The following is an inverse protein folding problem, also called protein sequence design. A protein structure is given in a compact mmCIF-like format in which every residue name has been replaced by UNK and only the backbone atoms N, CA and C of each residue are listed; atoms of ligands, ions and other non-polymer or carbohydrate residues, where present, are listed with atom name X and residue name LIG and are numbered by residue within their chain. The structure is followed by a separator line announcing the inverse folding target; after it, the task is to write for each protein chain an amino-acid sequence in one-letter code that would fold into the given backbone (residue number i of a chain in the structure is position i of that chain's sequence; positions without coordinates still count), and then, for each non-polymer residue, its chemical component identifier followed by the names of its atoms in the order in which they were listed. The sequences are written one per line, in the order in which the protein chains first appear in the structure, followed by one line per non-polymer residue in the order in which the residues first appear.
data_IF_702241278876
#
_entry.id   IF_702241278876
#
_cell.length_a   1.000
_cell.length_b   1.000
_cell.length_c   1.000
_cell.angle_alpha   90.00
_cell.angle_beta   90.00
_cell.angle_gamma   90.00
#
_symmetry.space_group_name_H-M   'P 1'
#
loop_
_entity.id
_entity.type
_entity.pdbx_description
1 polymer ?
#
# COMPACT_ATOMS: atom_id res chain seq x y z
N UNK A 1 -11.74 -20.61 18.21
CA UNK A 1 -12.23 -19.53 18.74
C UNK A 1 -13.50 -19.74 20.04
N UNK A 2 -13.73 -21.29 20.37
CA UNK A 2 -14.58 -21.48 21.39
C UNK A 2 -13.86 -21.86 22.71
N UNK A 3 -12.51 -21.98 22.67
CA UNK A 3 -11.87 -22.12 24.19
C UNK A 3 -11.67 -20.74 24.68
N UNK A 4 -11.52 -19.80 24.12
CA UNK A 4 -10.94 -18.13 24.78
C UNK A 4 -11.81 -17.49 25.44
N UNK A 5 -13.17 -18.15 24.81
CA UNK A 5 -14.87 -17.64 25.38
C UNK A 5 -15.01 -17.30 27.06
N UNK A 6 -14.11 -18.52 27.58
CA UNK A 6 -14.00 -18.52 29.27
C UNK A 6 -13.29 -17.48 29.50
N UNK A 7 -12.52 -16.75 28.70
CA UNK A 7 -11.64 -15.51 29.53
C UNK A 7 -12.54 -14.48 29.15
N UNK A 8 -13.63 -14.22 29.01
CA UNK A 8 -14.28 -13.00 28.78
C UNK A 8 -14.04 -11.89 29.55
N UNK A 9 -13.72 -10.67 28.73
CA UNK A 9 -13.55 -9.88 30.49
C UNK A 9 -11.81 -9.13 30.06
N UNK A 10 -11.33 -10.15 30.34
CA UNK A 10 -9.84 -9.81 30.64
C UNK A 10 -8.33 -10.39 29.47
N UNK A 11 -9.60 -10.98 28.70
CA UNK A 11 -8.56 -11.13 27.15
C UNK A 11 -8.13 -10.19 26.92
N UNK A 12 -6.81 -9.93 26.21
CA UNK A 12 -5.69 -9.36 25.38
C UNK A 12 -5.15 -10.66 24.03
N UNK A 13 -5.57 -10.06 23.14
CA UNK A 13 -4.79 -10.71 22.10
C UNK A 13 -3.10 -10.07 21.48
N UNK A 14 -2.60 -10.42 21.69
CA UNK A 14 -1.29 -10.18 21.35
C UNK A 14 -0.54 -10.66 19.99
N UNK A 15 -0.43 -9.73 18.81
CA UNK A 15 0.06 -10.19 17.60
C UNK A 15 1.26 -9.60 17.49
N UNK A 16 1.88 -10.43 16.58
CA UNK A 16 3.55 -9.88 16.16
C UNK A 16 3.24 -8.83 14.73
N UNK A 17 3.62 -7.65 14.48
CA UNK A 17 3.49 -6.47 14.05
C UNK A 17 3.97 -7.35 12.24
N UNK A 18 3.38 -8.10 11.20
CA UNK A 18 3.73 -8.64 10.55
C UNK A 18 2.34 -8.32 9.69
N UNK A 19 2.07 -6.89 9.38
CA UNK A 19 0.84 -6.32 8.63
C UNK A 19 0.40 -6.91 7.29
N UNK A 20 1.58 -7.88 6.47
CA UNK A 20 0.91 -8.09 5.53
C UNK A 20 0.20 -9.70 5.65
N UNK A 21 0.39 -10.37 6.84
CA UNK A 21 -0.57 -11.41 7.07
C UNK A 21 -1.16 -11.59 8.43
N UNK A 22 -0.37 -10.43 9.30
CA UNK A 22 -1.65 -10.35 10.69
C UNK A 22 -2.78 -9.26 10.79
N UNK A 23 -2.73 -8.14 9.20
CA UNK A 23 -3.81 -7.45 9.46
C UNK A 23 -5.07 -7.79 9.13
N UNK A 24 -5.36 -9.17 8.14
CA UNK A 24 -7.12 -9.61 8.05
C UNK A 24 -7.64 -10.11 9.93
N UNK A 25 -6.52 -11.05 10.37
CA UNK A 25 -6.87 -11.40 12.01
C UNK A 25 -7.11 -9.92 12.56
N UNK A 26 -6.13 -9.21 12.39
CA UNK A 26 -6.26 -8.24 13.68
C UNK A 26 -7.76 -7.82 13.84
N UNK A 27 -7.82 -6.99 11.78
CA UNK A 27 -9.02 -5.86 11.37
C UNK A 27 -10.35 -6.84 12.42
N UNK A 28 -10.43 -8.82 12.18
CA UNK A 28 -11.76 -9.12 12.55
C UNK A 28 -11.88 -9.51 14.03
N UNK A 29 -10.68 -9.26 15.07
CA UNK A 29 -10.43 -9.34 16.25
C UNK A 29 -11.04 -8.09 16.40
N UNK A 30 -10.55 -6.82 16.39
CA UNK A 30 -10.79 -5.59 16.32
C UNK A 30 -12.48 -5.17 16.17
N UNK A 31 -13.00 -5.15 15.16
CA UNK A 31 -14.59 -5.25 14.49
C UNK A 31 -15.08 -6.27 15.75
N UNK A 32 -15.11 -7.11 16.55
CA UNK A 32 -15.63 -7.98 17.05
C UNK A 32 -15.51 -7.41 18.65
N UNK A 33 -14.59 -6.14 19.02
CA UNK A 33 -14.69 -5.64 20.31
C UNK A 33 -13.27 -5.78 21.00
N UNK A 34 -13.03 -6.59 20.21
CA UNK A 34 -11.78 -7.87 20.92
C UNK A 34 -10.15 -6.44 21.30
N UNK A 35 -9.78 -6.68 22.68
CA UNK A 35 -8.84 -5.69 22.67
C UNK A 35 -7.21 -6.59 22.46
N UNK A 36 -6.54 -5.86 21.05
CA UNK A 36 -5.40 -6.37 20.49
C UNK A 36 -4.30 -5.46 20.62
N UNK A 37 -2.78 -6.02 21.10
CA UNK A 37 -1.84 -5.20 20.66
C UNK A 37 -1.11 -6.01 20.05
N UNK A 38 -0.03 -4.90 19.51
CA UNK A 38 1.04 -5.26 18.68
C UNK A 38 2.53 -5.92 19.47
N UNK A 39 2.80 -6.52 19.21
CA UNK A 39 4.60 -7.31 19.65
C UNK A 39 5.49 -6.52 18.12
N UNK A 40 6.41 -5.86 18.36
CA UNK A 40 7.26 -5.33 17.44
C UNK A 40 8.56 -6.46 17.34
N UNK A 41 8.89 -6.56 15.99
CA UNK A 41 9.65 -7.77 15.41
C UNK A 41 11.00 -7.23 16.16
N UNK A 42 11.29 -6.04 16.73
CA UNK A 42 12.15 -5.85 17.70
C UNK A 42 12.16 -6.50 19.18
N UNK A 43 10.88 -6.36 19.64
CA UNK A 43 10.68 -7.10 20.74
C UNK A 43 11.17 -8.49 20.28
N UNK A 44 10.40 -9.21 19.29
CA UNK A 44 10.41 -10.81 19.11
C UNK A 44 12.25 -11.37 18.89
N UNK A 45 13.00 -10.02 18.21
CA UNK A 45 14.32 -10.74 17.85
C UNK A 45 14.96 -10.82 19.36
N UNK A 46 14.38 -10.56 20.36
CA UNK A 46 15.35 -10.84 21.86
C UNK A 46 14.54 -12.23 22.30
N UNK A 47 13.36 -12.47 21.95
CA UNK A 47 12.17 -13.42 22.93
C UNK A 47 13.34 -14.88 21.70
N UNK A 48 13.11 -14.73 20.22
CA UNK A 48 13.56 -15.76 19.47
C UNK A 48 14.81 -16.53 19.58
N UNK A 49 15.69 -16.06 20.27
CA UNK A 49 17.01 -16.06 21.09
C UNK A 49 17.15 -17.44 21.69
N UNK A 50 15.95 -17.24 22.33
CA UNK A 50 16.10 -18.30 23.78
C UNK A 50 15.10 -19.73 23.37
N UNK A 51 14.67 -19.94 22.05
CA UNK A 51 13.55 -20.62 21.97
C UNK A 51 14.10 -21.91 20.81
N UNK A 52 14.77 -22.98 20.92
CA UNK A 52 15.53 -23.81 20.01
C UNK A 52 14.11 -24.74 19.06
N UNK A 53 13.13 -24.33 18.78
CA UNK A 53 11.88 -24.99 17.76
C UNK A 53 11.02 -24.54 16.91
N UNK A 54 10.86 -24.66 16.13
CA UNK A 54 10.48 -23.61 15.01
C UNK A 54 8.81 -23.41 14.57
N UNK A 55 7.76 -23.45 15.71
CA UNK A 55 6.71 -23.28 15.21
C UNK A 55 5.69 -22.96 16.28
N UNK A 56 5.24 -24.08 17.36
CA UNK A 56 4.74 -23.72 18.67
C UNK A 56 5.87 -22.66 19.51
N UNK A 57 6.98 -22.38 19.49
CA UNK A 57 7.46 -21.82 19.82
C UNK A 57 6.59 -19.95 19.59
N UNK A 58 6.84 -19.64 18.40
CA UNK A 58 6.73 -18.46 17.80
C UNK A 58 5.47 -18.04 18.74
N UNK A 59 4.30 -18.46 19.00
CA UNK A 59 3.31 -18.25 19.50
C UNK A 59 3.22 -17.70 21.09
N UNK A 60 4.17 -18.88 22.04
CA UNK A 60 4.38 -19.03 23.13
C UNK A 60 5.26 -17.80 23.32
N UNK A 61 6.02 -17.36 22.32
CA UNK A 61 7.46 -16.25 22.12
C UNK A 61 6.45 -14.98 22.16
N UNK A 62 5.42 -14.84 21.38
CA UNK A 62 4.67 -13.93 21.02
C UNK A 62 4.14 -13.47 22.63
N UNK A 63 3.55 -14.14 22.82
CA UNK A 63 2.95 -14.67 24.26
C UNK A 63 4.11 -13.72 25.30
N UNK A 64 4.74 -14.65 25.55
CA UNK A 64 6.09 -14.04 26.42
C UNK A 64 6.62 -12.83 26.38
N UNK A 65 7.15 -12.49 25.24
CA UNK A 65 7.37 -10.84 24.85
C UNK A 65 6.34 -9.84 25.37
N UNK A 66 4.93 -10.25 24.85
CA UNK A 66 3.95 -9.65 25.42
C UNK A 66 3.86 -9.10 26.91
N UNK A 67 4.01 -10.09 27.71
CA UNK A 67 3.56 -10.04 29.38
C UNK A 67 5.17 -9.65 29.13
N UNK A 68 6.10 -9.70 29.20
CA UNK A 68 7.57 -9.37 29.44
C UNK A 68 7.63 -7.89 29.35
N UNK A 69 7.01 -7.44 28.47
CA UNK A 69 6.99 -5.81 27.80
C UNK A 69 5.69 -5.14 28.79
N UNK A 70 5.13 -5.91 29.36
CA UNK A 70 3.94 -5.36 30.32
C UNK A 70 3.08 -5.15 29.66
N UNK A 71 1.75 -5.74 29.10
CA UNK A 71 0.50 -5.31 28.07
C UNK A 71 0.07 -4.29 27.95
N UNK A 72 -0.14 -3.48 28.91
CA UNK A 72 -0.21 -1.62 29.15
C UNK A 72 0.42 -1.25 28.08
N UNK A 73 1.94 -1.04 28.29
CA UNK A 73 2.97 -0.56 27.46
C UNK A 73 2.98 -0.66 25.81
N UNK A 74 2.31 -1.70 25.48
CA UNK A 74 2.40 -2.13 24.27
C UNK A 74 1.27 -1.22 23.34
N UNK A 75 1.81 -1.18 22.22
CA UNK A 75 0.90 -0.52 21.07
C UNK A 75 -0.22 -1.23 21.01
N UNK A 76 -1.40 -0.79 21.44
CA UNK A 76 -2.85 -1.01 21.20
C UNK A 76 -3.31 -0.61 19.58
N UNK A 77 -3.67 -2.25 18.95
CA UNK A 77 -3.95 -2.30 17.83
C UNK A 77 -5.22 -1.22 17.63
N UNK A 78 -5.73 -0.38 16.74
CA UNK A 78 -6.84 0.33 16.58
C UNK A 78 -6.91 0.34 14.65
N UNK A 79 -8.16 -0.21 14.34
CA UNK A 79 -8.64 0.01 13.05
C UNK A 79 -7.96 1.85 12.34
N UNK A 80 -7.24 2.01 11.47
CA UNK A 80 -7.01 3.50 10.58
C UNK A 80 -8.58 3.53 10.56
N UNK A 81 -8.85 4.86 10.97
CA UNK A 81 -10.22 5.02 10.64
C UNK A 81 -10.50 5.49 9.17
N UNK A 82 -11.66 6.24 8.89
CA UNK A 82 -11.82 7.04 7.37
C UNK A 82 -10.48 7.20 7.00
N UNK A 83 -9.57 7.97 7.85
CA UNK A 83 -8.39 8.77 7.49
C UNK A 83 -7.55 7.58 6.63
N UNK A 84 -7.19 6.47 6.94
CA UNK A 84 -6.41 5.63 6.02
C UNK A 84 -7.38 5.57 4.28
N UNK A 85 -8.50 5.15 4.50
CA UNK A 85 -9.52 5.29 3.26
C UNK A 85 -9.23 6.59 2.55
N UNK A 86 -9.10 7.50 3.06
CA UNK A 86 -9.13 9.20 2.78
C UNK A 86 -7.52 8.67 1.81
N UNK A 87 -6.54 8.63 2.43
CA UNK A 87 -5.17 8.77 2.66
C UNK A 87 -4.75 7.89 1.07
N UNK A 88 -5.45 6.54 1.34
CA UNK A 88 -5.17 5.62 -0.20
C UNK A 88 -5.74 6.36 -0.76
N UNK A 89 -7.13 6.58 -1.09
CA UNK A 89 -7.88 7.83 -2.41
C UNK A 89 -7.03 9.08 -2.09
N UNK A 90 -6.24 9.56 -1.83
CA UNK A 90 -5.40 11.19 -2.55
C UNK A 90 -4.39 10.20 -2.68
N UNK A 91 -3.40 9.03 -2.13
CA UNK A 91 -2.06 8.38 -2.55
C UNK A 91 -2.65 8.10 -3.92
N UNK A 92 -3.25 7.20 -4.00
CA UNK A 92 -4.08 6.71 -5.94
C UNK A 92 -4.12 7.62 -6.77
N UNK A 93 -4.80 9.25 -6.13
CA UNK A 93 -5.07 9.90 -6.94
C UNK A 93 -4.33 10.36 -7.61
N UNK A 94 -2.80 10.80 -6.70
CA UNK A 94 -1.44 11.11 -6.82
C UNK A 94 -0.54 10.56 -7.79
N UNK A 95 -1.12 9.30 -7.85
CA UNK A 95 -0.31 8.41 -8.26
C UNK A 95 -0.59 8.41 -10.03
N UNK A 96 -1.88 8.15 -10.18
CA UNK A 96 -2.74 8.27 -11.25
C UNK A 96 -2.50 10.33 -12.13
N UNK A 97 -2.36 10.96 -11.31
CA UNK A 97 -2.20 12.61 -12.04
C UNK A 97 -0.75 12.01 -12.31
N UNK A 98 0.26 11.74 -11.43
CA UNK A 98 1.54 11.61 -12.10
C UNK A 98 2.07 10.94 -13.32
N UNK A 99 1.57 9.63 -13.13
CA UNK A 99 0.51 9.03 -14.53
C UNK A 99 0.89 9.49 -15.92
N UNK A 100 -0.39 10.40 -15.39
CA UNK A 100 -1.34 11.35 -16.51
C UNK A 100 -0.05 12.19 -17.10
N UNK A 101 0.58 13.11 -16.20
CA UNK A 101 1.34 13.93 -16.73
C UNK A 101 2.56 13.45 -17.45
N UNK A 102 3.25 12.48 -16.74
CA UNK A 102 4.30 11.81 -17.35
C UNK A 102 3.91 11.87 -18.65
N UNK A 103 2.90 10.67 -19.55
CA UNK A 103 2.12 10.09 -20.48
C UNK A 103 1.92 11.29 -21.40
N UNK A 104 1.44 12.31 -21.25
CA UNK A 104 1.10 13.45 -21.82
C UNK A 104 2.25 14.20 -22.18
N UNK A 105 2.94 14.77 -20.88
CA UNK A 105 4.63 14.96 -21.83
C UNK A 105 5.00 14.66 -22.46
N UNK A 106 5.85 12.59 -22.45
CA UNK A 106 6.39 12.33 -23.59
C UNK A 106 5.41 12.48 -25.04
N UNK A 107 4.24 12.16 -24.85
CA UNK A 107 3.74 12.02 -25.85
C UNK A 107 3.62 13.49 -26.73
N UNK A 108 3.75 14.57 -26.23
CA UNK A 108 3.65 16.19 -26.51
C UNK A 108 5.03 16.34 -27.23
N UNK A 109 6.63 15.67 -26.55
CA UNK A 109 7.77 15.78 -27.03
C UNK A 109 7.83 14.51 -28.52
N UNK A 110 7.10 13.61 -27.95
CA UNK A 110 6.84 12.75 -29.92
C UNK A 110 6.38 13.72 -30.84
N UNK A 111 4.76 14.11 -30.45
CA UNK A 111 4.47 14.76 -31.32
C UNK A 111 4.88 15.99 -32.07
N UNK A 112 6.33 17.03 -30.91
CA UNK A 112 7.45 17.80 -31.40
C UNK A 112 7.74 17.44 -32.41
N UNK A 113 8.53 15.95 -32.14
CA UNK A 113 9.39 15.25 -33.19
C UNK A 113 9.38 14.66 -34.23
N UNK A 114 7.78 14.69 -34.18
CA UNK A 114 7.22 14.12 -35.35
C UNK A 114 6.55 15.35 -36.42
N UNK A 115 6.13 16.23 -35.74
CA UNK A 115 5.67 17.21 -36.80
C UNK A 115 5.90 18.47 -35.84
N UNK A 116 6.97 19.34 -35.70
CA UNK A 116 7.65 20.60 -35.65
C UNK A 116 6.58 22.09 -35.35
N UNK A 117 5.63 21.86 -36.56
CA UNK A 117 4.89 22.84 -36.99
C UNK A 117 3.52 22.81 -36.13
N UNK A 118 3.27 21.72 -35.49
CA UNK A 118 2.25 21.15 -35.01
C UNK A 118 2.12 21.91 -33.20
N UNK A 119 1.07 23.38 -33.65
CA UNK A 119 0.67 23.55 -32.21
C UNK A 119 -0.44 23.11 -31.63
N UNK A 120 -0.19 22.99 -30.58
CA UNK A 120 -1.51 22.67 -29.33
C UNK A 120 -1.82 23.42 -28.31
N UNK A 121 -3.03 23.60 -28.18
CA UNK A 121 -3.36 24.54 -26.90
C UNK A 121 -2.94 24.02 -26.10
N UNK A 122 -3.09 25.13 -24.68
CA UNK A 122 -2.96 24.90 -23.22
C UNK A 122 -3.93 23.74 -22.82
N UNK A 123 -3.80 22.44 -22.28
CA UNK A 123 -4.16 20.97 -22.13
C UNK A 123 -5.16 19.97 -23.20
N UNK A 124 -4.43 20.27 -24.47
CA UNK A 124 -5.36 19.77 -25.42
C UNK A 124 -5.25 18.25 -25.15
N UNK A 125 -4.31 17.77 -24.64
CA UNK A 125 -3.98 16.64 -24.25
C UNK A 125 -4.86 16.07 -23.05
N UNK A 126 -6.46 17.00 -22.79
CA UNK A 126 -6.92 16.53 -21.64
C UNK A 126 -8.16 16.23 -22.45
N UNK A 127 -8.64 16.92 -23.62
CA UNK A 127 -9.40 17.34 -24.20
C UNK A 127 -10.00 15.87 -25.43
N UNK A 128 -10.84 15.36 -25.01
CA UNK A 128 -11.21 13.99 -25.75
C UNK A 128 -10.76 14.46 -27.56
N UNK A 129 -11.88 15.74 -28.08
CA UNK A 129 -11.79 16.04 -29.17
C UNK A 129 -10.59 16.39 -29.59
N UNK A 130 -9.54 16.91 -29.06
CA UNK A 130 -7.91 17.03 -29.40
C UNK A 130 -7.20 15.87 -29.24
N UNK A 131 -6.72 14.94 -28.26
CA UNK A 131 -7.06 13.25 -28.41
C UNK A 131 -7.46 12.74 -29.62
N UNK A 132 -8.63 12.61 -29.77
CA UNK A 132 -9.36 11.96 -31.13
C UNK A 132 -8.88 12.27 -32.31
N UNK A 133 -8.23 13.76 -32.60
CA UNK A 133 -7.99 14.50 -33.15
C UNK A 133 -6.43 13.83 -33.59
N UNK A 134 -5.61 14.31 -32.93
CA UNK A 134 -4.27 13.71 -32.99
C UNK A 134 -3.90 11.86 -33.01
N UNK A 135 -4.73 10.99 -32.49
CA UNK A 135 -5.04 10.01 -32.79
C UNK A 135 -5.48 9.46 -34.29
N UNK A 136 -6.45 10.06 -35.04
CA UNK A 136 -6.72 10.02 -35.99
C UNK A 136 -5.46 10.22 -37.37
N UNK A 137 -4.49 11.61 -36.77
CA UNK A 137 -3.24 11.65 -37.54
C UNK A 137 -1.86 10.82 -37.12
N UNK A 138 -2.26 10.53 -36.04
CA UNK A 138 -0.94 9.43 -35.83
C UNK A 138 -1.42 8.01 -36.69
N UNK A 139 -2.42 7.76 -36.49
CA UNK A 139 -3.05 6.32 -37.54
C UNK A 139 -3.00 6.56 -39.06
N UNK A 140 -2.86 7.73 -39.79
CA UNK A 140 -2.49 8.25 -41.03
C UNK A 140 -1.00 8.36 -41.29
N UNK A 141 -0.05 8.53 -40.42
CA UNK A 141 1.21 8.71 -40.24
C UNK A 141 1.81 7.43 -40.36
N UNK A 142 3.08 7.20 -41.48
CA UNK A 142 3.74 5.81 -41.64
C UNK A 142 4.36 5.60 -40.09
N UNK A 143 4.20 4.46 -39.82
CA UNK A 143 4.61 3.72 -38.49
C UNK A 143 6.20 3.86 -38.73
N UNK A 144 6.80 4.85 -37.94
CA UNK A 144 8.03 4.63 -38.02
C UNK A 144 8.70 4.33 -36.74
N UNK A 145 8.71 3.04 -36.19
CA UNK A 145 9.30 2.67 -34.99
C UNK A 145 10.66 3.49 -34.68
N UNK A 146 10.38 4.08 -33.69
CA UNK A 146 11.72 5.22 -33.00
C UNK A 146 11.12 4.41 -31.16
N UNK A 147 12.37 3.72 -31.21
CA UNK A 147 12.19 3.43 -29.43
C UNK A 147 13.28 4.67 -29.53
N UNK A 148 12.66 5.30 -28.17
CA UNK A 148 13.06 6.50 -27.67
C UNK A 148 14.52 5.80 -26.89
N UNK A 149 15.62 6.04 -27.16
CA UNK A 149 17.24 6.23 -26.09
C UNK A 149 16.85 6.00 -24.94
N UNK A 150 16.25 4.70 -23.51
CA UNK A 150 16.31 5.88 -22.70
C UNK A 150 17.63 6.01 -21.12
N UNK A 151 18.75 6.51 -22.09
CA UNK A 151 20.16 7.07 -21.76
C UNK A 151 19.96 8.38 -21.57
N UNK A 152 19.48 9.37 -20.52
CA UNK A 152 19.98 10.45 -19.34
C UNK A 152 18.52 10.35 -18.30
#
# INVERSE_FOLDING_TARGET
MIWARGLAGERIWALEDCRHVSGALERFLIARGERVVRISTRLMAGTRRSSRERAKSDQIAVARAALGAGVDTLRMAALAGPELDLRLLVDHRERLVRTRVALNSTLQWNLHDLWPELTLPGGALFSKKWSAKIARRLARAEQTMRVPDRTR
#
